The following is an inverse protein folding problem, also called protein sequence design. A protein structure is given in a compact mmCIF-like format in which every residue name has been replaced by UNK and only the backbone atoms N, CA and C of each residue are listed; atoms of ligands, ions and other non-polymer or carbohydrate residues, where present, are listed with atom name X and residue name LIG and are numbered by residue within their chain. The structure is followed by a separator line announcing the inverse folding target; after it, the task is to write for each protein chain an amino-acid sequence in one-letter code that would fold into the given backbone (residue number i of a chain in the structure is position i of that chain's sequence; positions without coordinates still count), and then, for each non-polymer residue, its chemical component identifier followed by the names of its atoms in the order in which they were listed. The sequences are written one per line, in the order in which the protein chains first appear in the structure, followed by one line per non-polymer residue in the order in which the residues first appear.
data_IF_634519000337
#
_entry.id   IF_634519000337
#
_cell.length_a   1.000
_cell.length_b   1.000
_cell.length_c   1.000
_cell.angle_alpha   90.00
_cell.angle_beta   90.00
_cell.angle_gamma   90.00
#
_symmetry.space_group_name_H-M   'P 1'
#
loop_
_entity.id
_entity.type
_entity.pdbx_description
1 polymer ?
#
# COMPACT_ATOMS: atom_id res chain seq x y z
N UNK A 1 -11.63 30.97 3.73
CA UNK A 1 -10.07 30.69 3.29
C UNK A 1 -9.98 30.03 1.81
N UNK A 2 -8.87 30.77 1.08
CA UNK A 2 -8.70 29.99 -0.16
C UNK A 2 -7.84 29.09 -0.52
N UNK A 3 -8.14 28.03 -1.49
CA UNK A 3 -7.82 26.95 -1.66
C UNK A 3 -6.60 26.42 -1.58
N UNK A 4 -6.02 27.10 -2.45
CA UNK A 4 -4.22 27.59 -2.13
C UNK A 4 -3.88 27.47 -0.55
N UNK A 5 -4.33 28.24 0.05
CA UNK A 5 -3.59 28.56 1.18
C UNK A 5 -3.83 26.82 2.49
N UNK A 6 -4.68 26.22 1.81
CA UNK A 6 -5.35 24.55 2.33
C UNK A 6 -4.22 23.84 2.10
N UNK A 7 -4.14 24.34 0.69
CA UNK A 7 -3.00 23.06 -0.01
C UNK A 7 -1.73 22.87 0.10
N UNK A 8 -1.54 24.11 0.44
CA UNK A 8 0.18 24.80 0.68
C UNK A 8 0.07 24.06 1.83
N UNK A 9 -0.51 24.68 3.31
CA UNK A 9 -1.11 23.79 4.48
C UNK A 9 -0.32 22.27 4.24
N UNK A 10 -1.44 21.45 3.38
CA UNK A 10 -1.30 20.01 3.64
C UNK A 10 -0.23 19.63 2.75
N UNK A 11 0.59 20.45 1.78
CA UNK A 11 1.86 19.82 1.02
C UNK A 11 2.79 19.97 2.11
N UNK A 12 3.09 20.96 2.66
CA UNK A 12 3.83 21.15 3.84
C UNK A 12 3.98 20.63 5.10
N UNK A 13 2.44 20.07 5.37
CA UNK A 13 2.62 19.05 6.22
C UNK A 13 3.52 17.96 6.01
N UNK A 14 2.84 17.48 4.69
CA UNK A 14 2.87 15.70 3.47
C UNK A 14 4.69 16.14 3.70
N UNK A 15 5.09 16.90 3.39
CA UNK A 15 6.68 17.24 3.55
C UNK A 15 7.45 17.10 4.37
N UNK A 16 7.23 17.68 5.81
CA UNK A 16 7.72 17.69 7.24
C UNK A 16 7.46 16.49 7.42
N UNK A 17 6.53 15.87 7.27
CA UNK A 17 6.16 13.91 8.01
C UNK A 17 6.88 13.12 7.49
N UNK A 18 7.13 13.71 5.97
CA UNK A 18 8.02 12.24 5.26
C UNK A 18 9.54 12.19 6.03
N UNK A 19 9.80 13.81 6.74
CA UNK A 19 10.85 13.15 7.75
C UNK A 19 11.02 12.40 8.92
N UNK A 20 9.89 12.33 9.44
CA UNK A 20 9.58 11.87 10.53
C UNK A 20 8.75 11.00 10.77
N UNK A 21 8.34 10.37 9.92
CA UNK A 21 7.18 8.82 10.06
C UNK A 21 7.74 8.14 10.25
N UNK A 22 6.99 6.91 11.09
CA UNK A 22 7.64 5.73 11.39
C UNK A 22 7.54 4.81 10.37
N UNK A 23 8.03 4.00 9.90
CA UNK A 23 7.93 3.32 9.11
C UNK A 23 7.14 2.21 9.13
N UNK A 24 5.78 1.65 8.91
CA UNK A 24 5.42 0.17 9.18
C UNK A 24 5.57 -0.59 9.20
N UNK A 25 5.67 -1.58 9.97
CA UNK A 25 6.09 -2.94 9.92
C UNK A 25 5.11 -3.75 8.77
N UNK A 26 5.45 -5.06 8.08
CA UNK A 26 5.08 -5.14 7.35
C UNK A 26 5.29 -4.95 5.91
N UNK A 27 4.40 -5.77 5.05
CA UNK A 27 5.12 -5.53 3.93
C UNK A 27 4.15 -4.54 3.26
N UNK A 28 2.74 -4.88 3.28
CA UNK A 28 1.58 -4.67 2.50
C UNK A 28 1.21 -3.04 3.32
N UNK A 29 1.39 -3.10 5.18
CA UNK A 29 1.24 -1.93 5.88
C UNK A 29 2.18 -0.79 4.94
N UNK A 30 3.31 -1.15 4.44
CA UNK A 30 4.49 -0.15 4.30
C UNK A 30 4.01 0.16 3.13
N UNK A 31 3.42 -0.42 2.62
CA UNK A 31 2.74 -0.60 0.68
C UNK A 31 1.65 0.27 0.53
N UNK A 32 0.49 0.17 1.17
CA UNK A 32 -0.71 1.03 1.32
C UNK A 32 0.09 2.61 1.97
N UNK A 33 1.12 2.23 2.94
CA UNK A 33 1.55 4.26 3.49
C UNK A 33 1.98 4.67 1.92
N UNK A 34 2.52 4.17 1.48
CA UNK A 34 3.83 4.55 -0.14
C UNK A 34 2.38 4.97 -0.54
N UNK A 35 1.26 3.90 -1.24
CA UNK A 35 0.26 4.27 -2.10
C UNK A 35 -0.32 5.38 -1.68
N UNK A 36 -0.45 5.37 -0.47
CA UNK A 36 -1.73 6.90 -0.06
C UNK A 36 -1.03 8.34 -0.05
N UNK A 37 0.77 8.45 0.27
CA UNK A 37 1.66 9.34 -0.17
C UNK A 37 1.41 9.36 -1.46
N UNK A 38 1.57 8.75 -2.47
CA UNK A 38 1.49 9.20 -3.75
C UNK A 38 0.23 9.24 -3.86
N UNK A 39 -1.11 8.73 -4.03
CA UNK A 39 -1.81 9.48 -4.34
C UNK A 39 -2.87 10.84 -3.99
N UNK A 40 -1.96 11.04 -2.61
CA UNK A 40 -2.38 12.29 -1.95
C UNK A 40 -1.72 13.63 -2.95
N UNK A 41 -0.47 13.22 -2.94
CA UNK A 41 0.33 14.22 -4.02
C UNK A 41 -0.58 14.07 -5.34
N UNK A 42 -0.53 13.32 -5.96
CA UNK A 42 -1.46 13.20 -7.09
C UNK A 42 -2.46 13.69 -7.31
N UNK A 43 -3.16 13.53 -6.31
CA UNK A 43 -4.62 14.72 -5.60
C UNK A 43 -4.45 15.66 -5.81
N UNK A 44 -3.27 16.50 -4.90
CA UNK A 44 -3.12 17.84 -4.38
C UNK A 44 -2.60 18.68 -5.85
N UNK A 45 -1.66 17.69 -6.37
CA UNK A 45 -1.40 18.53 -7.62
C UNK A 45 -2.33 18.49 -8.81
N UNK A 46 -3.26 17.41 -9.19
CA UNK A 46 -4.47 18.02 -9.69
C UNK A 46 -5.56 19.05 -9.36
N UNK A 47 -5.45 19.44 -7.78
CA UNK A 47 -6.16 20.22 -7.50
C UNK A 47 -5.72 22.08 -7.65
N UNK A 48 -4.51 21.85 -7.45
CA UNK A 48 -3.55 22.97 -7.67
C UNK A 48 -4.45 23.68 -8.60
N UNK A 49 -4.01 22.93 -10.24
CA UNK A 49 -4.89 23.72 -11.24
C UNK A 49 -5.93 24.65 -10.90
N UNK A 50 -6.89 24.65 -9.92
CA UNK A 50 -7.83 24.96 -8.90
C UNK A 50 -7.88 25.95 -7.94
N UNK A 51 -6.18 26.23 -7.73
CA UNK A 51 -5.86 26.58 -6.19
C UNK A 51 -6.47 28.12 -5.61
N UNK A 52 -7.23 29.28 -7.08
CA UNK A 52 -7.62 30.44 -6.81
C UNK A 52 -8.90 30.36 -6.37
N UNK A 53 -9.53 29.37 -6.39
CA UNK A 53 -10.90 29.07 -6.06
C UNK A 53 -11.21 29.54 -4.23
N UNK A 54 -12.48 29.77 -3.86
CA UNK A 54 -12.58 29.65 -2.57
C UNK A 54 -13.01 27.86 -2.41
N UNK A 55 -12.80 27.96 -1.11
CA UNK A 55 -13.01 26.38 -0.61
C UNK A 55 -14.55 26.36 -0.06
N UNK A 56 -15.06 25.32 -0.66
CA UNK A 56 -16.49 24.54 -0.72
C UNK A 56 -16.65 22.78 -0.32
N UNK A 57 -17.58 22.91 -0.29
CA UNK A 57 -18.09 21.44 0.12
C UNK A 57 -17.76 20.77 -1.14
N UNK A 58 -17.98 21.31 -2.66
CA UNK A 58 -17.88 20.73 -3.93
C UNK A 58 -16.04 20.91 -4.68
N UNK A 59 -15.57 21.72 -3.98
CA UNK A 59 -13.99 22.05 -4.54
C UNK A 59 -13.45 20.86 -3.61
N UNK A 60 -13.62 20.57 -2.01
CA UNK A 60 -12.98 19.34 -1.72
C UNK A 60 -14.15 18.23 -1.76
N UNK A 61 -14.61 18.05 -2.29
CA UNK A 61 -15.63 16.68 -2.59
C UNK A 61 -14.18 15.63 -2.99
N UNK A 62 -12.99 15.67 -3.66
CA UNK A 62 -12.31 14.75 -4.17
C UNK A 62 -11.47 14.35 -3.13
N UNK A 63 -11.06 15.26 -2.49
CA UNK A 63 -10.39 14.89 -1.16
C UNK A 63 -10.89 14.30 -0.13
N UNK A 64 -12.57 14.70 -0.26
CA UNK A 64 -13.41 13.85 0.67
C UNK A 64 -13.56 12.00 0.15
N UNK A 65 -13.28 11.91 -1.04
CA UNK A 65 -13.64 10.52 -1.91
C UNK A 65 -12.28 10.15 -1.80
N UNK A 66 -11.27 10.85 -1.87
CA UNK A 66 -9.93 9.76 -1.37
C UNK A 66 -9.92 9.18 0.05
N UNK A 67 -10.15 10.04 0.83
CA UNK A 67 -10.09 9.49 2.16
C UNK A 67 -11.31 8.46 2.27
N UNK A 68 -12.48 8.59 1.95
CA UNK A 68 -13.03 7.18 1.79
C UNK A 68 -12.67 6.17 1.01
N UNK A 69 -11.68 6.58 0.26
CA UNK A 69 -12.05 4.93 -0.74
C UNK A 69 -10.78 4.22 0.30
N UNK A 70 -9.55 5.41 0.28
CA UNK A 70 -8.29 5.03 1.78
C UNK A 70 -9.42 4.05 3.06
N UNK A 71 -9.99 4.82 3.45
CA UNK A 71 -10.98 4.19 4.51
C UNK A 71 -11.87 2.53 4.32
N UNK A 72 -12.12 2.44 3.19
CA UNK A 72 -12.53 1.18 2.45
C UNK A 72 -11.38 0.53 2.41
N UNK A 73 -10.37 0.39 2.05
CA UNK A 73 -9.12 -0.27 2.04
C UNK A 73 -8.14 -0.54 3.16
N UNK A 74 -8.27 0.29 3.93
CA UNK A 74 -8.07 -0.11 5.53
C UNK A 74 -8.56 -0.57 6.26
N UNK A 75 -10.13 -0.92 6.09
CA UNK A 75 -11.19 -0.98 7.27
C UNK A 75 -10.50 -2.36 7.68
N UNK A 76 -10.73 -3.07 8.80
CA UNK A 76 -10.44 -3.83 9.84
C UNK A 76 -8.74 -4.53 9.14
N UNK A 77 -7.65 -3.98 8.69
CA UNK A 77 -6.83 -3.98 8.99
C UNK A 77 -5.32 -3.14 9.85
N UNK A 78 -4.35 -3.73 9.82
CA UNK A 78 -3.49 -3.15 10.66
C UNK A 78 -2.89 -1.67 10.21
N UNK A 79 -3.20 -1.51 8.83
CA UNK A 79 -2.99 0.33 8.28
C UNK A 79 -3.93 1.08 8.66
N UNK A 80 -4.78 0.52 9.57
CA UNK A 80 -5.70 1.49 10.30
C UNK A 80 -4.96 2.47 11.44
N UNK A 81 -5.26 3.99 11.69
CA UNK A 81 -4.94 4.65 12.15
C UNK A 81 -4.98 4.26 14.08
N UNK A 82 -6.22 3.19 14.01
CA UNK A 82 -5.66 3.09 15.50
C UNK A 82 -4.88 1.84 16.06
N UNK A 83 -4.06 1.54 14.67
CA UNK A 83 -3.21 0.54 14.94
C UNK A 83 -1.61 0.92 14.81
N UNK A 84 -1.72 1.40 13.38
CA UNK A 84 -0.47 2.38 13.30
C UNK A 84 -0.48 3.69 13.14
N UNK A 85 -0.70 4.54 14.20
CA UNK A 85 -0.91 5.96 14.82
C UNK A 85 0.13 6.55 13.68
N UNK A 86 1.69 6.53 14.30
CA UNK A 86 2.72 6.57 13.77
C UNK A 86 3.01 6.36 12.19
N UNK A 87 2.45 6.11 11.51
CA UNK A 87 2.77 5.84 9.70
C UNK A 87 2.50 7.63 9.30
N UNK A 88 3.31 7.82 8.12
CA UNK A 88 2.60 8.60 7.36
C UNK A 88 1.49 8.62 6.85
N UNK A 89 0.62 7.80 6.34
CA UNK A 89 -0.45 7.24 5.96
C UNK A 89 -1.82 8.12 6.85
N UNK A 90 -0.91 7.62 7.99
CA UNK A 90 -2.15 7.81 9.37
C UNK A 90 -2.02 9.26 9.77
N UNK A 91 -0.71 9.48 10.08
CA UNK A 91 -0.98 11.36 9.97
C UNK A 91 -1.66 11.94 9.58
N UNK A 92 -0.96 11.96 7.86
CA UNK A 92 -1.78 12.60 6.88
C UNK A 92 -3.00 12.97 7.06
N UNK A 93 -3.73 11.29 7.06
CA UNK A 93 -5.49 11.02 6.83
C UNK A 93 -5.58 12.04 8.12
N UNK A 94 -5.22 11.80 9.25
CA UNK A 94 -5.56 12.58 10.18
C UNK A 94 -5.86 13.94 10.27
N UNK A 95 -4.78 14.88 9.64
CA UNK A 95 -4.44 15.76 9.04
C UNK A 95 -5.31 16.48 8.25
N UNK A 96 -5.54 15.69 6.89
CA UNK A 96 -6.25 15.75 6.01
C UNK A 96 -8.30 16.09 6.77
N UNK A 97 -8.43 15.15 7.59
CA UNK A 97 -9.52 15.14 7.88
C UNK A 97 -10.18 16.11 9.04
N UNK A 98 -9.29 16.90 9.95
CA UNK A 98 -9.32 18.08 10.36
C UNK A 98 -9.67 19.30 10.14
N UNK A 99 -8.65 19.33 8.49
CA UNK A 99 -8.97 20.26 7.28
C UNK A 99 -10.41 20.38 7.08
N UNK A 100 -11.08 19.11 6.57
CA UNK A 100 -12.48 19.19 5.99
C UNK A 100 -13.20 19.13 7.75
N UNK A 101 -13.10 18.94 8.50
CA UNK A 101 -13.99 19.18 9.63
C UNK A 101 -14.36 20.64 9.71
N UNK A 102 -13.90 21.54 9.63
CA UNK A 102 -13.82 22.72 9.33
C UNK A 102 -14.92 23.27 8.36
N UNK A 103 -15.12 23.00 7.15
CA UNK A 103 -15.75 22.49 6.54
C UNK A 103 -16.98 22.22 6.10
N UNK A 104 -17.08 21.03 6.03
CA UNK A 104 -18.03 20.13 6.43
C UNK A 104 -18.76 19.88 7.42
N UNK A 105 -18.49 20.29 8.64
CA UNK A 105 -19.39 19.98 10.22
C UNK A 105 -19.38 18.85 10.50
N UNK A 106 -19.24 17.52 9.88
CA UNK A 106 -19.09 16.19 9.70
C UNK A 106 -17.97 15.88 10.68
N UNK A 107 -17.91 15.09 12.02
CA UNK A 107 -17.25 14.96 12.51
C UNK A 107 -15.59 13.60 12.16
N UNK A 108 -14.47 14.00 12.21
CA UNK A 108 -13.24 13.88 11.15
C UNK A 108 -13.01 12.29 10.77
N UNK A 109 -13.62 11.25 11.67
CA UNK A 109 -13.18 10.46 11.26
C UNK A 109 -13.99 9.58 10.10
N UNK A 110 -15.95 9.99 9.99
CA UNK A 110 -16.40 9.37 9.37
C UNK A 110 -16.00 9.97 7.92
N UNK A 111 -14.96 10.59 7.62
CA UNK A 111 -14.54 10.85 6.19
C UNK A 111 -13.76 9.78 5.58
N UNK A 112 -12.92 8.70 6.96
CA UNK A 112 -12.16 7.54 6.98
C UNK A 112 -13.58 6.30 6.83
N UNK A 113 -14.56 6.70 7.55
CA UNK A 113 -15.22 5.22 8.28
C UNK A 113 -16.59 5.94 8.55
N UNK A 114 -17.61 6.31 7.13
CA UNK A 114 -19.06 6.66 7.26
C UNK A 114 -19.87 6.02 7.66
N UNK A 115 -19.41 4.60 7.96
CA UNK A 115 -20.23 3.83 8.97
C UNK A 115 -20.17 2.82 10.16
N UNK A 116 -18.95 4.36 10.48
CA UNK A 116 -18.65 4.28 11.97
C UNK A 116 -20.17 4.48 13.12
N UNK A 117 -20.40 3.46 13.79
CA UNK A 117 -21.71 3.54 14.79
C UNK A 117 -21.03 4.46 15.56
N UNK A 118 -20.37 5.52 16.35
CA UNK A 118 -19.40 6.04 16.87
C UNK A 118 -20.78 6.78 18.16
N UNK A 119 -20.53 6.03 19.48
CA UNK A 119 -21.23 6.56 20.22
C UNK A 119 -19.61 6.75 21.11
N UNK A 120 -18.95 7.80 20.88
CA UNK A 120 -17.82 8.20 22.24
C UNK A 120 -18.38 9.30 22.97
N UNK A 121 -19.39 9.28 24.08
CA UNK A 121 -18.68 10.00 25.05
C UNK A 121 -18.80 9.35 26.38
N UNK A 122 -17.46 8.66 26.75
CA UNK A 122 -16.97 8.00 28.10
C UNK A 122 -16.30 9.89 28.79
N UNK A 123 -16.35 10.36 28.17
CA UNK A 123 -15.47 11.56 28.11
C UNK A 123 -15.88 12.97 28.00
N UNK A 124 -16.75 13.16 26.73
CA UNK A 124 -17.64 14.35 26.62
C UNK A 124 -16.48 14.68 24.88
N UNK A 125 -15.62 14.33 24.62
CA UNK A 125 -14.58 14.71 23.75
C UNK A 125 -14.49 14.23 22.56
N UNK A 126 -14.71 15.26 21.53
CA UNK A 126 -14.88 14.40 19.90
C UNK A 126 -13.45 13.40 19.64
N UNK A 127 -13.72 12.78 18.75
CA UNK A 127 -13.27 11.73 18.67
C UNK A 127 -11.95 12.18 17.55
N UNK A 128 -12.04 13.28 17.09
CA UNK A 128 -10.64 14.17 16.48
C UNK A 128 -9.73 14.10 17.95
N UNK A 129 -10.14 14.53 18.96
CA UNK A 129 -9.22 14.98 20.16
C UNK A 129 -8.94 13.94 21.39
N UNK A 130 -9.86 13.09 20.36
CA UNK A 130 -9.38 11.59 21.41
C UNK A 130 -7.80 10.39 21.00
N UNK A 131 -7.20 10.31 21.41
CA UNK A 131 -5.80 9.42 21.30
C UNK A 131 -6.70 8.03 20.58
N UNK A 132 -6.42 8.19 19.29
CA UNK A 132 -7.09 6.97 18.78
C UNK A 132 -6.68 5.65 18.86
N UNK A 133 -5.27 5.48 19.30
CA UNK A 133 -4.25 4.17 19.89
C UNK A 133 -4.86 3.79 21.43
N UNK A 134 -5.97 4.13 21.66
CA UNK A 134 -7.11 4.34 23.00
C UNK A 134 -7.94 2.87 22.87
N UNK A 135 -8.12 2.64 21.51
CA UNK A 135 -9.34 2.28 20.91
C UNK A 135 -8.74 1.37 19.72
N UNK A 136 -9.80 -0.12 20.04
CA UNK A 136 -9.63 -1.29 18.92
C UNK A 136 -11.04 -1.34 18.36
N UNK A 137 -11.27 -1.90 16.72
CA UNK A 137 -12.41 -2.04 16.57
C UNK A 137 -12.97 -3.64 16.87
N UNK A 138 -14.55 -3.11 17.01
CA UNK A 138 -15.30 -4.26 17.01
C UNK A 138 -15.03 -5.31 15.79
N UNK A 139 -15.34 -6.56 15.07
CA UNK A 139 -15.06 -7.39 14.53
C UNK A 139 -16.27 -7.03 13.25
N UNK A 140 -16.72 -6.77 13.59
CA UNK A 140 -17.53 -5.93 12.47
C UNK A 140 -17.36 -4.37 11.73
N UNK A 141 -16.28 -3.81 12.44
CA UNK A 141 -15.59 -2.73 12.24
C UNK A 141 -16.56 -1.81 12.57
N UNK A 142 -17.74 -1.57 13.16
CA UNK A 142 -19.01 -0.41 13.29
C UNK A 142 -18.48 0.59 14.93
N UNK A 143 -17.74 -0.26 15.51
CA UNK A 143 -17.77 0.35 16.71
C UNK A 143 -16.61 0.10 17.71
N UNK A 144 -16.44 1.20 18.50
CA UNK A 144 -14.83 1.49 19.39
C UNK A 144 -15.03 1.11 20.24
N UNK A 145 -13.74 0.04 20.61
CA UNK A 145 -13.78 -0.51 22.05
C UNK A 145 -12.67 0.00 22.97
N UNK A 146 -13.09 0.85 23.95
CA UNK A 146 -12.01 1.57 24.94
C UNK A 146 -11.07 0.39 25.91
N UNK A 147 -10.13 0.32 25.41
CA UNK A 147 -9.11 -0.78 25.73
C UNK A 147 -9.02 -0.61 27.35
N UNK A 148 -9.10 0.77 28.19
CA UNK A 148 -8.62 0.84 29.48
C UNK A 148 -9.77 0.48 30.48
N UNK A 149 -11.48 0.62 29.58
CA UNK A 149 -12.49 0.33 30.48
C UNK A 149 -12.82 -0.78 30.22
N UNK A 150 -12.44 -1.85 28.81
CA UNK A 150 -13.02 -2.95 29.29
C UNK A 150 -11.94 -3.96 30.07
N UNK A 151 -10.65 -3.44 30.07
CA UNK A 151 -9.72 -4.25 31.07
C UNK A 151 -9.97 -3.95 32.58
N UNK A 152 -10.26 -3.29 32.92
CA UNK A 152 -10.63 -2.81 34.14
C UNK A 152 -11.87 -3.48 34.60
N UNK A 153 -13.15 -3.86 33.77
CA UNK A 153 -14.07 -4.44 33.68
C UNK A 153 -14.10 -5.97 34.29
N UNK A 154 -13.26 -6.41 33.78
CA UNK A 154 -12.69 -7.80 33.93
C UNK A 154 -12.94 -8.45 35.17
N UNK A 155 -12.67 -7.89 36.39
CA UNK A 155 -12.26 -8.30 37.67
C UNK A 155 -13.99 -8.32 38.28
N UNK A 156 -14.63 -7.01 37.63
CA UNK A 156 -16.20 -6.42 38.58
C UNK A 156 -17.06 -7.74 37.55
N UNK A 157 -16.84 -8.75 36.43
CA UNK A 157 -17.72 -9.27 35.88
C UNK A 157 -17.01 -10.96 35.21
N UNK A 158 -17.25 -11.00 36.53
CA UNK A 158 -16.56 -12.97 36.35
C UNK A 158 -15.14 -13.01 35.40
N UNK A 159 -14.32 -12.62 35.17
CA UNK A 159 -12.90 -12.81 34.19
C UNK A 159 -13.43 -12.53 33.24
N UNK A 160 -14.73 -12.27 32.61
CA UNK A 160 -15.49 -12.26 31.02
C UNK A 160 -15.13 -10.25 30.37
N UNK A 161 -14.42 -10.00 29.36
CA UNK A 161 -14.25 -8.66 28.83
C UNK A 161 -15.27 -8.67 28.10
N UNK A 162 -16.15 -7.43 28.58
CA UNK A 162 -17.00 -6.87 27.82
C UNK A 162 -17.02 -5.31 27.42
N UNK A 163 -18.10 -5.33 26.30
CA UNK A 163 -17.94 -3.56 26.12
C UNK A 163 -19.61 -3.21 26.49
N UNK A 164 -19.93 -2.20 26.82
CA UNK A 164 -21.09 -1.45 26.63
C UNK A 164 -21.63 -0.84 25.01
N UNK A 165 -22.82 -1.40 24.87
CA UNK A 165 -23.35 -0.62 23.61
C UNK A 165 -23.89 0.37 24.11
N UNK A 166 -23.57 1.65 23.78
CA UNK A 166 -24.83 2.76 24.57
C UNK A 166 -25.95 2.68 23.42
N UNK A 167 -26.42 1.51 22.23
CA UNK A 167 -27.93 1.86 21.95
C UNK A 167 -28.33 1.09 22.16
N UNK A 168 -28.33 -0.14 23.64
CA UNK A 168 -28.98 -0.88 24.39
C UNK A 168 -28.91 -0.54 25.68
N UNK A 169 -27.85 0.22 26.27
CA UNK A 169 -27.21 -0.02 27.47
C UNK A 169 -26.77 -1.68 27.87
N UNK A 170 -26.65 -2.79 26.94
CA UNK A 170 -26.88 -3.87 26.78
C UNK A 170 -25.02 -4.48 27.02
N UNK A 171 -24.83 -4.93 27.41
CA UNK A 171 -23.60 -5.46 27.84
C UNK A 171 -23.41 -6.59 27.46
N UNK A 172 -22.20 -6.64 26.06
CA UNK A 172 -21.96 -7.62 25.22
C UNK A 172 -20.46 -8.27 25.65
N UNK A 173 -20.57 -9.63 25.28
CA UNK A 173 -19.32 -10.13 25.64
C UNK A 173 -17.97 -10.08 24.37
N UNK A 174 -17.07 -9.74 24.40
CA UNK A 174 -16.45 -9.41 23.44
C UNK A 174 -15.78 -11.17 22.92
N UNK A 175 -16.12 -10.97 21.24
CA UNK A 175 -15.48 -12.07 20.50
C UNK A 175 -14.20 -12.54 21.27
N UNK A 176 -13.34 -13.64 20.81
CA UNK A 176 -12.06 -14.00 20.90
C UNK A 176 -11.13 -13.15 20.25
N UNK A 177 -11.26 -12.92 19.05
CA UNK A 177 -10.16 -11.69 18.27
C UNK A 177 -10.79 -10.49 19.12
N UNK A 178 -11.73 -9.97 19.36
CA UNK A 178 -11.87 -8.74 20.35
C UNK A 178 -10.99 -8.34 21.26
N UNK A 179 -11.35 -9.31 22.03
CA UNK A 179 -10.65 -9.59 23.68
C UNK A 179 -9.17 -9.78 23.23
N UNK A 180 -8.22 -10.49 22.11
CA UNK A 180 -7.25 -10.78 22.03
C UNK A 180 -6.75 -9.19 21.87
N UNK A 181 -7.23 -8.69 20.90
CA UNK A 181 -7.02 -7.25 20.40
C UNK A 181 -6.72 -6.06 21.85
N UNK A 182 -8.04 -6.51 22.53
CA UNK A 182 -8.04 -5.76 23.63
C UNK A 182 -6.46 -5.89 24.82
N UNK A 183 -6.23 -7.34 24.77
CA UNK A 183 -5.67 -7.91 25.62
C UNK A 183 -3.90 -7.30 25.10
N UNK A 184 -3.63 -7.74 23.88
CA UNK A 184 -2.25 -7.61 23.25
C UNK A 184 -2.22 -6.48 22.49
N UNK A 185 -3.59 -5.38 23.22
CA UNK A 185 -2.97 -3.92 22.43
C UNK A 185 -1.93 -3.34 22.73
N UNK A 186 -1.44 -3.48 23.98
CA UNK A 186 0.07 -3.45 24.04
C UNK A 186 0.90 -4.10 25.25
N UNK A 187 2.03 -3.71 25.24
CA UNK A 187 3.00 -4.81 26.99
C UNK A 187 2.09 -4.48 28.00
N UNK A 188 2.09 -2.98 28.67
CA UNK A 188 1.37 -2.59 29.39
C UNK A 188 0.07 -3.56 29.58
N UNK A 189 -0.64 -3.03 28.62
CA UNK A 189 -2.32 -3.91 28.65
C UNK A 189 -2.31 -5.34 28.91
N UNK A 190 -0.89 -6.11 28.11
CA UNK A 190 -1.05 -7.32 28.43
C UNK A 190 -0.60 -8.14 30.16
N UNK A 191 0.78 -7.11 30.14
CA UNK A 191 0.99 -7.06 31.98
C UNK A 191 -0.13 -7.07 32.83
N UNK A 192 -0.94 -6.12 32.42
CA UNK A 192 -2.15 -5.61 33.89
C UNK A 192 -3.35 -6.74 33.12
N UNK A 193 -3.18 -7.42 32.02
CA UNK A 193 -4.54 -8.80 32.00
C UNK A 193 -3.51 -9.57 32.93
N UNK A 194 -2.43 -10.04 32.73
CA UNK A 194 -2.11 -10.97 33.10
C UNK A 194 -2.17 -10.97 34.66
N UNK A 195 -1.95 -9.85 35.47
CA UNK A 195 -1.88 -9.99 37.09
C UNK A 195 -3.30 -9.99 37.59
N UNK A 196 -4.14 -9.49 36.84
CA UNK A 196 -5.28 -9.80 37.27
C UNK A 196 -5.81 -10.97 37.14
N UNK A 197 -5.61 -11.84 36.10
CA UNK A 197 -5.59 -13.27 35.81
C UNK A 197 -5.08 -14.10 36.98
N UNK A 198 -4.03 -13.88 37.31
CA UNK A 198 -3.39 -13.98 38.12
C UNK A 198 -3.56 -14.08 39.46
N UNK A 199 -4.19 -13.47 39.93
CA UNK A 199 -5.16 -12.35 40.98
C UNK A 199 -3.81 -11.62 42.01
N UNK A 200 -2.87 -11.82 41.06
CA UNK A 200 -1.42 -10.48 41.29
C UNK A 200 -2.06 -9.00 41.81
N UNK A 201 -2.87 -8.62 43.24
CA UNK A 201 -3.39 -7.31 43.06
C UNK A 201 -2.51 -6.49 43.30
N UNK A 202 -1.53 -6.77 43.92
CA UNK A 202 -0.39 -5.53 44.44
C UNK A 202 0.07 -5.39 42.30
N UNK A 203 0.45 -6.51 41.80
CA UNK A 203 1.03 -6.28 40.61
C UNK A 203 0.03 -5.27 40.22
N UNK A 204 -1.02 -6.10 39.89
CA UNK A 204 -2.37 -5.03 38.77
C UNK A 204 -2.34 -4.24 38.95
N UNK A 205 -2.41 -3.41 40.55
CA UNK A 205 -2.64 -2.16 40.50
C UNK A 205 -1.48 -0.95 40.14
N UNK A 206 -0.18 -1.50 40.20
CA UNK A 206 1.32 -0.82 39.58
C UNK A 206 1.01 -0.81 37.88
N UNK A 207 0.70 -2.13 36.96
CA UNK A 207 0.47 -2.52 35.89
C UNK A 207 -0.75 -1.59 35.18
N UNK A 208 -1.79 -1.38 36.03
CA UNK A 208 -3.13 -0.31 35.51
C UNK A 208 -2.61 0.93 35.34
N UNK A 209 -1.69 1.64 36.55
CA UNK A 209 -1.08 2.52 36.31
C UNK A 209 0.08 2.77 35.18
N UNK A 210 0.54 1.98 35.07
CA UNK A 210 1.74 1.87 33.66
C UNK A 210 1.03 2.62 32.62
N UNK A 211 0.04 1.49 32.35
CA UNK A 211 -1.24 1.67 31.22
C UNK A 211 -1.99 2.21 30.88
N UNK A 212 -2.63 2.79 31.95
CA UNK A 212 -3.01 4.47 32.07
C UNK A 212 -2.43 5.34 31.85
N UNK A 213 -0.91 5.24 31.96
CA UNK A 213 0.10 6.55 31.54
C UNK A 213 0.29 6.24 29.92
N UNK A 214 0.80 5.16 29.71
CA UNK A 214 1.10 4.80 28.18
C UNK A 214 0.03 5.07 26.99
N UNK A 215 -1.01 5.11 27.56
CA UNK A 215 -2.53 5.40 26.93
C UNK A 215 -2.15 6.87 26.67
N UNK A 216 -2.30 7.69 27.78
CA UNK A 216 -1.92 9.32 26.94
C UNK A 216 -0.63 9.94 26.83
N UNK A 217 0.27 8.76 25.87
CA UNK A 217 1.24 9.19 25.00
C UNK A 217 0.76 8.29 23.73
N UNK A 218 1.29 8.70 22.67
CA UNK A 218 1.43 8.20 21.22
C UNK A 218 3.16 6.99 21.26
N UNK A 219 1.93 5.93 21.16
CA UNK A 219 2.94 4.43 21.09
C UNK A 219 2.23 3.94 20.22
N UNK A 220 3.14 2.60 19.70
CA UNK A 220 3.07 1.51 18.57
C UNK A 220 2.24 0.39 19.24
N UNK A 221 0.74 0.64 18.17
CA UNK A 221 0.34 -0.67 19.16
C UNK A 221 0.40 -2.02 18.97
N UNK A 222 0.53 -3.32 19.54
CA UNK A 222 1.05 -4.65 19.46
C UNK A 222 -0.12 -5.54 18.92
N UNK A 223 -1.11 -5.05 19.31
CA UNK A 223 -2.50 -5.49 18.35
C UNK A 223 -2.66 -5.99 17.06
N UNK A 224 -2.85 -6.67 16.68
CA UNK A 224 -2.92 -7.34 14.92
C UNK A 224 -4.53 -7.44 14.68
N UNK A 225 -4.89 -7.70 13.45
CA UNK A 225 -6.17 -8.67 12.74
C UNK A 225 -5.50 -9.46 12.45
N UNK A 226 -4.31 -10.32 12.91
CA UNK A 226 -3.93 -11.63 12.44
C UNK A 226 -3.28 -11.15 10.83
N UNK A 227 -2.88 -12.77 10.79
CA UNK A 227 -2.50 -12.66 9.15
C UNK A 227 -3.48 -12.93 8.07
N UNK A 228 -4.57 -12.92 8.19
CA UNK A 228 -6.10 -12.48 8.07
C UNK A 228 -6.13 -10.43 7.52
N UNK A 229 -5.27 -9.87 8.02
CA UNK A 229 -5.49 -8.36 7.90
C UNK A 229 -4.40 -8.27 6.99
N UNK A 230 -3.50 -8.93 6.83
CA UNK A 230 -2.12 -8.93 5.53
C UNK A 230 -3.10 -9.07 4.17
N UNK A 231 -3.58 -10.50 4.61
CA UNK A 231 -4.38 -10.57 2.82
C UNK A 231 -5.32 -10.21 2.72
N UNK A 232 -6.52 -9.62 3.53
CA UNK A 232 -7.32 -8.04 3.03
C UNK A 232 -6.86 -6.96 2.57
N UNK A 233 -5.33 -6.70 3.51
CA UNK A 233 -5.14 -5.61 2.87
C UNK A 233 -4.39 -5.94 1.68
N UNK A 234 -3.64 -6.55 0.72
CA UNK A 234 -3.05 -7.46 -0.32
C UNK A 234 -4.30 -6.67 -1.68
N UNK A 235 -5.09 -7.73 -1.04
CA UNK A 235 -6.49 -8.39 -2.01
C UNK A 235 -6.97 -6.57 -2.04
N UNK A 236 -7.30 -5.74 -1.28
CA UNK A 236 -7.97 -4.16 -1.69
C UNK A 236 -6.65 -3.71 -2.50
N UNK A 237 -5.14 -3.29 -1.84
CA UNK A 237 -4.68 -2.66 -3.13
C UNK A 237 -4.58 -3.32 -4.13
N UNK A 238 -4.63 -4.72 -4.53
CA UNK A 238 -3.93 -5.28 -5.43
C UNK A 238 -4.93 -5.61 -6.91
N UNK A 239 -6.14 -5.55 -6.07
CA UNK A 239 -7.51 -6.35 -6.76
C UNK A 239 -8.86 -6.23 -6.56
N UNK A 240 -9.16 -5.30 -5.59
CA UNK A 240 -10.44 -4.92 -4.94
C UNK A 240 -10.65 -3.29 -5.69
N UNK A 241 -11.86 -3.42 -5.33
CA UNK A 241 -12.98 -2.21 -6.25
C UNK A 241 -12.22 -0.96 -5.40
N UNK A 242 -11.33 -0.54 -4.96
CA UNK A 242 -10.67 -0.01 -4.09
C UNK A 242 -9.16 0.54 -4.43
N UNK A 243 -8.88 -0.34 -5.07
CA UNK A 243 -7.55 -0.74 -5.86
C UNK A 243 -7.11 0.82 -6.33
N UNK A 244 -5.94 1.75 -5.68
CA UNK A 244 -5.22 2.61 -6.89
C UNK A 244 -4.99 2.78 -8.26
N UNK A 245 -4.83 1.11 -8.60
CA UNK A 245 -4.61 0.64 -10.40
C UNK A 245 -5.64 0.53 -11.06
N UNK A 246 -6.33 2.15 -11.01
CA UNK A 246 -7.68 1.79 -12.35
C UNK A 246 -7.22 1.57 -13.82
N UNK A 247 -5.75 1.83 -13.96
CA UNK A 247 -5.23 1.57 -15.15
C UNK A 247 -3.99 1.39 -15.12
N UNK A 248 -3.00 0.89 -16.63
CA UNK A 248 -2.34 0.76 -16.84
C UNK A 248 -1.04 1.73 -16.38
N UNK A 249 -1.62 2.94 -17.06
CA UNK A 249 -0.65 4.12 -16.13
C UNK A 249 -0.18 4.31 -15.02
N UNK A 250 -1.94 4.11 -13.96
CA UNK A 250 -1.78 4.64 -12.43
C UNK A 250 -0.47 3.28 -12.11
N UNK A 251 -0.70 2.27 -12.89
CA UNK A 251 0.53 0.83 -11.93
C UNK A 251 1.62 1.51 -12.51
N UNK A 252 2.01 1.62 -13.75
CA UNK A 252 3.78 2.30 -14.15
C UNK A 252 3.76 3.02 -13.42
N UNK A 253 3.10 4.48 -13.22
CA UNK A 253 3.56 5.63 -12.61
C UNK A 253 4.21 5.05 -11.33
N UNK A 254 3.07 4.53 -10.58
CA UNK A 254 3.62 4.26 -9.18
C UNK A 254 4.86 3.25 -9.06
N UNK A 255 5.08 2.25 -9.96
CA UNK A 255 6.25 1.70 -9.85
C UNK A 255 7.64 1.95 -10.68
N UNK A 256 7.26 2.99 -11.24
CA UNK A 256 8.55 4.20 -11.48
C UNK A 256 9.07 5.10 -10.75
N UNK A 257 8.04 5.51 -9.77
CA UNK A 257 8.50 6.94 -9.16
C UNK A 257 8.16 6.50 -7.87
N UNK A 258 7.44 5.45 -6.87
CA UNK A 258 7.56 4.94 -5.43
C UNK A 258 8.19 3.51 -5.27
N UNK A 259 8.72 2.63 -6.32
CA UNK A 259 9.32 1.62 -6.17
C UNK A 259 10.54 1.52 -6.80
N UNK A 260 11.61 0.39 -5.80
CA UNK A 260 12.51 0.49 -6.63
C UNK A 260 12.63 -0.66 -7.62
N UNK A 261 13.55 -0.60 -9.04
CA UNK A 261 13.36 -1.56 -9.67
C UNK A 261 13.44 -3.16 -9.25
N UNK A 262 14.70 -2.93 -7.90
CA UNK A 262 14.86 -4.37 -7.37
C UNK A 262 13.47 -5.30 -7.04
N UNK A 263 12.34 -4.44 -6.20
CA UNK A 263 11.63 -4.54 -5.59
C UNK A 263 10.24 -4.56 -6.97
N UNK A 264 9.93 -4.68 -7.86
CA UNK A 264 8.68 -4.61 -8.94
C UNK A 264 8.64 -6.08 -8.75
N UNK A 265 9.68 -7.22 -8.72
CA UNK A 265 8.70 -8.60 -9.12
C UNK A 265 7.46 -8.77 -8.04
N UNK A 266 8.53 -8.14 -6.41
CA UNK A 266 7.86 -8.75 -5.56
C UNK A 266 5.99 -8.03 -5.24
N UNK A 267 6.54 -6.77 -5.90
CA UNK A 267 5.04 -6.18 -5.95
C UNK A 267 3.80 -6.65 -6.87
N UNK A 268 4.69 -6.77 -7.84
CA UNK A 268 3.56 -7.46 -9.08
C UNK A 268 3.09 -8.87 -8.71
N UNK A 269 4.09 -9.56 -8.06
CA UNK A 269 3.80 -10.68 -7.66
C UNK A 269 2.37 -10.84 -6.78
N UNK A 270 1.87 -9.74 -6.24
CA UNK A 270 0.92 -9.19 -5.20
C UNK A 270 -0.27 -9.26 -6.22
N UNK A 271 -0.32 -9.14 -7.15
CA UNK A 271 -1.45 -8.99 -8.28
C UNK A 271 -1.80 -10.14 -8.41
N UNK A 272 -3.02 -10.90 -8.48
CA UNK A 272 -3.88 -12.21 -9.19
C UNK A 272 -3.67 -11.49 -10.74
N UNK A 273 -3.89 -13.04 -11.48
CA UNK A 273 -2.96 -13.17 -12.66
C UNK A 273 -3.86 -12.30 -13.85
N UNK A 274 -5.39 -12.93 -13.80
CA UNK A 274 -6.72 -12.40 -14.30
C UNK A 274 -6.71 -10.30 -13.81
N UNK A 275 -6.34 -9.93 -13.08
CA UNK A 275 -6.00 -8.30 -12.65
C UNK A 275 -4.79 -7.68 -13.19
N UNK A 276 -3.29 -8.89 -13.15
CA UNK A 276 -2.42 -7.83 -13.78
C UNK A 276 -2.51 -7.89 -15.46
N UNK A 277 -3.11 -9.06 -16.18
CA UNK A 277 -3.60 -9.08 -17.56
C UNK A 277 -4.49 -8.47 -17.72
N UNK A 278 -5.45 -7.86 -17.10
CA UNK A 278 -6.52 -7.51 -17.41
C UNK A 278 -5.88 -5.93 -17.61
N UNK A 279 -5.07 -5.30 -16.84
CA UNK A 279 -4.89 -4.19 -16.32
C UNK A 279 -3.47 -3.86 -17.50
N UNK A 280 -2.74 -4.96 -17.63
CA UNK A 280 -1.78 -4.53 -18.43
C UNK A 280 -1.91 -4.97 -20.13
N UNK A 281 -2.77 -5.56 -20.37
CA UNK A 281 -3.30 -5.90 -21.77
C UNK A 281 -4.36 -4.87 -22.30
N UNK A 282 -5.77 -4.69 -21.73
CA UNK A 282 -6.86 -4.08 -21.51
C UNK A 282 -7.54 -4.74 -22.55
N UNK A 283 -7.85 -6.60 -22.66
CA UNK A 283 -8.44 -7.22 -23.72
C UNK A 283 -7.11 -7.63 -24.80
N UNK A 284 -6.60 -6.53 -25.20
CA UNK A 284 -5.54 -7.16 -26.04
C UNK A 284 -4.66 -8.21 -26.01
N UNK A 285 -3.67 -8.85 -26.78
CA UNK A 285 -2.65 -9.58 -27.10
C UNK A 285 -1.47 -9.39 -26.18
N UNK A 286 -1.08 -10.10 -25.77
CA UNK A 286 0.75 -9.52 -25.16
C UNK A 286 1.31 -9.52 -26.27
N UNK A 287 1.31 -10.34 -27.38
CA UNK A 287 1.92 -9.85 -28.72
C UNK A 287 1.92 -8.56 -29.40
N UNK A 288 0.31 -8.40 -29.60
CA UNK A 288 -0.18 -7.03 -29.84
C UNK A 288 0.71 -5.51 -28.77
N UNK A 289 0.73 -5.41 -27.44
CA UNK A 289 1.17 -4.67 -26.24
C UNK A 289 2.70 -4.40 -26.84
N UNK A 290 3.10 -5.63 -26.78
CA UNK A 290 4.41 -5.95 -26.69
C UNK A 290 5.26 -4.83 -28.11
N UNK A 291 4.53 -4.81 -28.93
CA UNK A 291 5.04 -4.76 -30.51
C UNK A 291 4.57 -3.26 -30.86
N UNK A 292 3.51 -2.92 -30.20
CA UNK A 292 2.99 -1.29 -30.38
C UNK A 292 4.08 -0.29 -29.98
N UNK A 293 4.05 0.55 -30.56
CA UNK A 293 5.74 1.37 -30.49
C UNK A 293 4.89 3.03 -29.54
N UNK A 294 3.39 3.19 -29.76
CA UNK A 294 2.70 3.87 -29.03
C UNK A 294 2.62 3.70 -27.59
N UNK A 295 3.05 2.32 -27.19
CA UNK A 295 3.71 1.75 -25.65
C UNK A 295 4.43 2.37 -24.89
N UNK A 296 6.14 2.70 -26.02
CA UNK A 296 7.24 3.11 -25.04
C UNK A 296 7.20 4.44 -25.49
N UNK A 297 8.32 5.09 -24.81
CA UNK A 297 8.83 6.66 -24.56
C UNK A 297 10.23 6.87 -24.81
N UNK A 298 10.72 7.91 -24.61
CA UNK A 298 11.62 8.28 -24.73
C UNK A 298 12.69 7.88 -23.32
N UNK A 299 11.84 7.90 -22.35
CA UNK A 299 11.90 7.46 -20.37
C UNK A 299 12.84 5.66 -20.87
N UNK A 300 13.88 5.67 -20.64
CA UNK A 300 14.20 4.05 -20.52
C UNK A 300 13.65 3.28 -19.29
N UNK A 301 13.18 4.58 -18.08
CA UNK A 301 13.16 3.59 -16.84
C UNK A 301 11.21 3.71 -17.19
N UNK A 302 11.01 3.91 -17.84
CA UNK A 302 8.78 3.59 -18.19
C UNK A 302 9.23 2.47 -18.93
N UNK A 303 9.77 2.35 -20.28
CA UNK A 303 9.76 1.48 -20.95
C UNK A 303 10.45 0.04 -20.65
N UNK A 304 11.67 0.13 -19.17
CA UNK A 304 11.51 -1.16 -18.49
C UNK A 304 10.34 -1.46 -17.45
N UNK A 305 9.59 -0.79 -17.08
CA UNK A 305 8.55 -0.75 -15.75
C UNK A 305 7.51 -1.62 -16.77
N UNK A 306 7.46 -1.21 -17.81
CA UNK A 306 6.40 -1.72 -19.03
C UNK A 306 6.86 -3.17 -19.49
N UNK A 307 7.63 -3.28 -20.06
CA UNK A 307 8.20 -4.85 -20.30
C UNK A 307 8.79 -5.49 -19.47
N UNK A 308 8.93 -5.13 -17.80
CA UNK A 308 9.16 -6.15 -16.98
C UNK A 308 7.40 -6.27 -16.54
N UNK A 309 6.73 -5.59 -16.36
CA UNK A 309 5.25 -6.13 -15.91
C UNK A 309 4.67 -7.06 -17.14
N UNK A 310 4.78 -6.67 -18.76
CA UNK A 310 4.69 -7.82 -19.00
C UNK A 310 5.29 -9.08 -19.61
N UNK A 311 6.50 -8.69 -19.03
CA UNK A 311 7.34 -10.41 -18.75
C UNK A 311 6.47 -10.99 -17.97
N UNK A 312 6.22 -10.00 -16.54
CA UNK A 312 5.74 -11.01 -15.84
C UNK A 312 4.53 -11.60 -15.79
N UNK A 313 3.60 -10.40 -16.89
CA UNK A 313 1.88 -11.21 -17.00
C UNK A 313 2.02 -12.67 -18.16
N UNK A 314 3.44 -12.58 -19.01
CA UNK A 314 3.68 -14.19 -19.62
C UNK A 314 3.77 -14.95 -18.70
N UNK A 315 4.71 -15.01 -17.94
CA UNK A 315 5.49 -15.68 -16.72
C UNK A 315 3.95 -16.61 -16.25
N UNK A 316 3.03 -15.71 -15.33
CA UNK A 316 2.34 -15.97 -14.15
C UNK A 316 1.07 -16.87 -15.49
N UNK A 317 0.61 -16.46 -16.88
CA UNK A 317 -0.29 -17.15 -17.91
C UNK A 317 0.10 -18.50 -18.07
N UNK A 318 1.92 -18.36 -18.36
CA UNK A 318 2.14 -19.59 -18.91
C UNK A 318 2.10 -20.73 -17.01
N UNK A 319 2.49 -20.31 -16.35
CA UNK A 319 2.84 -20.92 -15.38
C UNK A 319 1.01 -21.60 -14.68
N UNK A 320 0.18 -21.02 -15.17
CA UNK A 320 -1.63 -21.72 -15.27
C UNK A 320 -1.79 -22.45 -16.51
N UNK A 321 -0.63 -22.76 -17.09
CA UNK A 321 -1.21 -23.22 -18.32
C UNK A 321 -0.62 -24.78 -18.66
N UNK A 322 0.06 -25.11 -17.07
CA UNK A 322 0.72 -26.28 -17.36
C UNK A 322 1.94 -26.35 -18.30
N UNK A 323 2.78 -27.43 -18.19
CA UNK A 323 3.61 -27.80 -19.16
C UNK A 323 3.11 -28.11 -20.67
N UNK A 324 3.35 -27.90 -21.43
CA UNK A 324 2.90 -28.00 -22.96
C UNK A 324 3.52 -28.87 -23.42
N UNK A 325 2.76 -29.87 -23.33
CA UNK A 325 2.71 -31.35 -24.01
C UNK A 325 2.26 -31.61 -25.76
N UNK A 326 1.86 -30.24 -26.56
CA UNK A 326 2.00 -30.90 -27.76
C UNK A 326 2.49 -31.39 -28.93
N UNK A 327 2.28 -31.41 -29.85
CA UNK A 327 3.28 -32.13 -31.06
C UNK A 327 4.29 -30.97 -31.20
N UNK A 328 4.03 -29.86 -31.88
CA UNK A 328 5.07 -28.92 -31.66
C UNK A 328 6.07 -28.54 -30.58
N UNK A 329 5.49 -28.37 -29.31
CA UNK A 329 6.85 -29.06 -28.66
C UNK A 329 7.40 -29.35 -28.52
N UNK A 330 7.59 -30.89 -28.84
CA UNK A 330 8.87 -31.81 -29.05
C UNK A 330 9.39 -31.35 -30.37
N UNK A 331 8.53 -30.80 -31.32
CA UNK A 331 9.55 -30.52 -32.57
C UNK A 331 10.51 -28.88 -32.84
N UNK A 332 10.37 -28.27 -32.01
CA UNK A 332 11.06 -27.13 -31.92
C UNK A 332 12.16 -26.91 -30.47
N UNK A 333 12.07 -27.95 -29.74
CA UNK A 333 12.98 -28.21 -28.84
C UNK A 333 13.57 -27.36 -27.86
N UNK A 334 12.63 -26.55 -27.71
CA UNK A 334 12.98 -25.57 -26.11
C UNK A 334 11.87 -25.95 -25.37
N UNK A 335 12.24 -26.68 -24.00
CA UNK A 335 11.55 -27.01 -22.91
C UNK A 335 10.50 -26.19 -22.45
N UNK A 336 9.53 -25.99 -21.84
CA UNK A 336 8.90 -25.43 -21.01
C UNK A 336 9.74 -24.80 -20.19
N UNK A 337 10.66 -25.49 -19.50
CA UNK A 337 12.09 -24.71 -18.78
C UNK A 337 12.74 -23.63 -19.25
N UNK A 338 13.63 -24.34 -20.04
CA UNK A 338 14.00 -23.47 -21.41
C UNK A 338 13.49 -21.92 -21.25
N UNK A 339 12.38 -22.06 -21.87
CA UNK A 339 11.59 -21.03 -21.67
C UNK A 339 11.27 -20.22 -20.48
N UNK A 340 11.20 -20.34 -19.23
CA UNK A 340 11.04 -20.20 -18.23
C UNK A 340 12.59 -19.30 -17.79
N UNK A 341 13.47 -19.76 -18.10
CA UNK A 341 14.67 -19.66 -17.64
C UNK A 341 15.23 -18.29 -18.81
N UNK A 342 14.40 -18.47 -19.53
CA UNK A 342 14.79 -17.07 -20.98
C UNK A 342 13.76 -16.19 -20.11
N UNK A 343 12.73 -16.27 -19.37
CA UNK A 343 11.95 -15.33 -18.94
C UNK A 343 12.33 -14.55 -17.91
N UNK A 344 12.79 -15.57 -17.49
CA UNK A 344 14.12 -15.04 -16.21
C UNK A 344 14.62 -14.33 -16.36
N UNK A 345 16.14 -14.62 -17.21
CA UNK A 345 17.11 -13.83 -17.61
C UNK A 345 16.52 -12.65 -18.12
N UNK A 346 15.11 -12.28 -18.72
CA UNK A 346 14.96 -11.17 -19.35
C UNK A 346 14.19 -10.48 -17.56
N UNK A 347 13.28 -10.95 -17.13
CA UNK A 347 13.58 -10.33 -15.85
C UNK A 347 14.44 -9.44 -14.91
N UNK A 348 15.36 -10.54 -15.34
CA UNK A 348 17.10 -9.73 -14.24
C UNK A 348 17.72 -8.47 -14.80
N UNK A 349 17.16 -8.60 -16.41
CA UNK A 349 17.88 -7.87 -17.34
C UNK A 349 17.16 -6.36 -17.35
N UNK A 350 15.75 -6.37 -17.17
CA UNK A 350 14.36 -5.33 -16.68
C UNK A 350 14.74 -5.16 -15.86
N UNK A 351 15.12 -5.68 -14.50
CA UNK A 351 15.46 -5.34 -13.17
C UNK A 351 17.10 -4.56 -12.89
N UNK A 352 17.69 -4.40 -13.93
CA UNK A 352 18.86 -4.51 -13.80
C UNK A 352 19.38 -2.96 -14.02
N UNK A 353 20.26 -2.17 -13.99
CA UNK A 353 20.65 -1.02 -14.11
C UNK A 353 21.84 -1.22 -15.89
N UNK A 354 21.80 -1.87 -16.55
CA UNK A 354 22.14 -2.45 -18.16
C UNK A 354 21.06 -1.86 -18.81
N UNK A 355 21.86 -0.78 -19.57
CA UNK A 355 20.75 0.21 -21.01
C UNK A 355 20.06 -1.01 -21.70
N UNK A 356 18.99 -1.14 -22.39
CA UNK A 356 17.96 -1.32 -22.54
C UNK A 356 18.71 -1.84 -24.41
N UNK A 357 19.38 -1.26 -24.84
CA UNK A 357 20.10 -1.80 -25.95
C UNK A 357 21.37 -2.26 -25.79
N UNK A 358 21.78 -2.68 -24.39
CA UNK A 358 23.38 -3.62 -23.95
C UNK A 358 22.52 -5.07 -23.63
N UNK A 359 21.55 -5.27 -24.06
CA UNK A 359 20.53 -6.95 -23.65
C UNK A 359 22.09 -7.79 -24.21
N UNK A 360 22.65 -8.11 -25.37
CA UNK A 360 23.64 -8.83 -26.04
C UNK A 360 24.98 -8.46 -24.81
N UNK A 361 25.41 -7.56 -24.22
CA UNK A 361 25.97 -7.65 -23.38
C UNK A 361 25.85 -8.35 -22.00
N UNK A 362 24.58 -7.71 -21.61
CA UNK A 362 24.11 -8.69 -20.40
C UNK A 362 24.25 -9.91 -20.49
N UNK A 363 23.56 -10.70 -21.48
CA UNK A 363 23.55 -12.08 -21.85
C UNK A 363 24.91 -12.63 -21.37
N UNK A 364 25.96 -12.16 -22.16
CA UNK A 364 27.48 -12.23 -22.49
C UNK A 364 27.92 -12.18 -20.78
N UNK A 365 28.19 -11.57 -19.82
CA UNK A 365 28.29 -11.15 -18.68
C UNK A 365 27.60 -11.94 -17.90
N UNK A 366 26.39 -12.44 -18.09
CA UNK A 366 25.55 -13.13 -16.89
C UNK A 366 25.81 -15.23 -17.72
N UNK A 367 26.87 -15.11 -18.38
CA UNK A 367 26.81 -16.50 -19.15
C UNK A 367 25.20 -17.32 -19.77
N UNK A 368 24.45 -16.69 -20.16
CA UNK A 368 23.04 -17.01 -20.65
C UNK A 368 23.69 -16.76 -22.27
N UNK A 369 24.19 -16.84 -22.64
CA UNK A 369 24.55 -16.59 -24.36
C UNK A 369 23.61 -18.03 -25.19
N UNK A 370 23.97 -19.22 -24.42
CA UNK A 370 23.11 -20.33 -24.73
C UNK A 370 21.54 -19.92 -24.87
N UNK A 371 20.88 -19.04 -24.21
CA UNK A 371 19.40 -18.80 -24.27
C UNK A 371 19.48 -17.92 -25.24
N UNK A 372 20.35 -17.43 -26.04
CA UNK A 372 19.63 -15.85 -26.92
C UNK A 372 19.11 -16.20 -28.42
N UNK A 373 19.00 -17.91 -29.03
CA UNK A 373 18.63 -18.43 -29.65
C UNK A 373 17.20 -18.64 -29.22
N UNK A 374 16.57 -19.58 -28.14
CA UNK A 374 15.40 -19.63 -27.63
C UNK A 374 14.37 -18.25 -27.13
N UNK A 375 15.61 -17.27 -26.63
CA UNK A 375 15.08 -15.70 -26.26
C UNK A 375 14.03 -15.42 -27.59
N UNK A 376 14.51 -15.50 -28.80
CA UNK A 376 14.56 -14.86 -29.93
C UNK A 376 13.00 -15.53 -30.71
N UNK A 377 12.59 -16.56 -29.69
CA UNK A 377 11.72 -17.63 -30.64
C UNK A 377 10.22 -17.08 -29.53
N UNK A 378 9.40 -17.45 -30.39
CA UNK A 378 7.53 -17.39 -29.85
C UNK A 378 7.51 -15.88 -29.07
N UNK A 379 6.72 -16.18 -28.18
CA UNK A 379 6.41 -14.63 -27.57
C UNK A 379 6.90 -14.36 -26.86
N UNK A 380 8.37 -15.12 -26.63
CA UNK A 380 9.52 -14.47 -25.69
C UNK A 380 10.50 -13.45 -26.85
N UNK A 381 10.69 -13.91 -28.09
CA UNK A 381 10.71 -12.95 -29.19
C UNK A 381 10.13 -11.81 -29.35
N UNK A 382 8.77 -12.03 -29.17
CA UNK A 382 7.87 -10.77 -29.44
C UNK A 382 8.25 -9.35 -28.32
N UNK A 383 8.23 -10.06 -27.04
CA UNK A 383 9.01 -9.01 -25.60
C UNK A 383 10.10 -8.55 -26.06
N UNK A 384 11.20 -9.63 -26.75
CA UNK A 384 12.19 -8.66 -27.07
C UNK A 384 12.66 -7.84 -28.08
N UNK A 385 11.89 -7.83 -29.05
CA UNK A 385 10.96 -6.82 -29.87
C UNK A 385 10.83 -5.46 -29.32
N UNK A 386 10.08 -5.86 -28.63
CA UNK A 386 9.54 -4.44 -27.54
C UNK A 386 10.61 -3.96 -26.80
N UNK A 387 11.75 -4.90 -26.12
CA UNK A 387 13.30 -4.34 -25.85
C UNK A 387 13.44 -3.55 -27.17
N UNK A 388 13.65 -3.95 -28.23
CA UNK A 388 14.57 -3.50 -29.34
C UNK A 388 13.65 -1.80 -29.76
N UNK A 389 12.32 -2.05 -30.04
CA UNK A 389 11.67 -0.74 -30.44
C UNK A 389 11.79 -0.08 -29.54
N UNK A 390 11.69 -0.04 -27.83
CA UNK A 390 11.86 0.43 -26.81
C UNK A 390 13.27 1.34 -26.83
N UNK A 391 14.56 0.76 -26.99
CA UNK A 391 15.42 1.40 -27.55
C UNK A 391 16.10 2.02 -28.36
N UNK A 392 15.07 1.83 -29.48
CA UNK A 392 14.82 2.53 -30.89
C UNK A 392 14.24 3.96 -29.82
N UNK A 393 13.20 3.85 -29.88
CA UNK A 393 12.43 5.37 -29.30
C UNK A 393 13.06 6.39 -28.44
N UNK A 394 14.40 5.68 -27.38
CA UNK A 394 15.40 6.27 -27.25
C UNK A 394 16.09 7.01 -27.68
N UNK A 395 16.65 7.27 -29.04
CA UNK A 395 17.71 7.29 -30.03
C UNK A 395 17.02 8.86 -31.02
N UNK A 396 15.57 8.87 -31.11
CA UNK A 396 15.12 9.59 -31.97
C UNK A 396 14.90 10.90 -31.07
N UNK A 397 15.40 10.71 -29.77
CA UNK A 397 15.04 12.13 -29.56
C UNK A 397 16.39 13.56 -30.15
N UNK A 398 15.93 14.63 -29.80
CA UNK A 398 17.14 15.35 -29.99
C UNK A 398 18.20 15.41 -28.70
N UNK A 399 19.38 15.82 -28.36
CA UNK A 399 20.23 15.58 -27.82
C UNK A 399 20.60 16.01 -26.69
N UNK A 400 19.74 17.31 -27.22
CA UNK A 400 19.63 18.67 -26.14
C UNK A 400 18.87 18.55 -24.69
N UNK A 401 17.85 17.53 -24.53
CA UNK A 401 17.53 17.06 -22.99
C UNK A 401 17.92 16.36 -22.39
N UNK A 402 19.24 15.39 -22.91
CA UNK A 402 20.00 14.48 -21.56
C UNK A 402 20.90 15.23 -20.89
N UNK A 403 19.95 15.68 -19.78
CA UNK A 403 20.88 16.54 -18.34
C UNK A 403 21.66 15.12 -18.08
N UNK A 404 23.35 15.58 -17.44
CA UNK A 404 24.10 14.31 -16.87
C UNK A 404 23.45 14.93 -15.59
N UNK A 405 22.73 14.57 -14.86
CA UNK A 405 23.08 14.50 -13.07
C UNK A 405 24.10 13.66 -12.48
N UNK A 406 25.55 13.70 -12.86
CA UNK A 406 26.14 12.50 -11.77
C UNK A 406 27.49 13.22 -11.43
N UNK A 407 27.23 13.64 -10.06
CA UNK A 407 27.88 14.14 -9.73
C UNK A 407 28.55 13.29 -8.80
N UNK A 408 29.66 12.43 -8.94
CA UNK A 408 30.21 11.61 -8.37
C UNK A 408 30.98 12.50 -7.19
N UNK A 409 30.87 12.54 -5.61
CA UNK A 409 31.22 12.99 -4.65
C UNK A 409 33.07 12.13 -4.84
N UNK A 410 34.21 12.68 -5.25
CA UNK A 410 35.24 12.14 -5.34
C UNK A 410 35.92 12.51 -4.19
N UNK A 411 36.79 11.80 -3.25
CA UNK A 411 37.62 11.83 -2.14
C UNK A 411 38.50 13.05 -2.51
N UNK A 412 38.62 13.74 -1.53
CA UNK A 412 40.32 14.76 -1.79
C UNK A 412 40.82 15.46 -1.16
N UNK A 413 41.37 14.87 0.18
CA UNK A 413 41.93 15.98 1.08
C UNK A 413 41.19 16.87 2.44
#
# INVERSE_FOLDING_TARGET
MLMKTLLDHLNKFATNLSATAQKPSGLYVSLEDELTQWEFRTLIANLWVSSEKTVTRESLAPIANWLKQRGLRIKNTDALPLHTPLSFANKLSMEVMRALHSVYKKEAIHFLFPDLEMALSVTGKRFIDSKLQQVVLTDDGKHGIEVYTCLNSLARHGGELRVTSEMEGARRVLTANEASRVIQHSKASLDYYNKIVTQDSKGARAAKLTMREELKQEFTVTASYGPQSELRLKDLVFTGAVSPFANRQALLDFMQNRIGQAQWESFLLGFNVQALTSLMLDGSTLTAVAQDVATYSADDRKNRAVLFALTLVYMKTRAQSGPYTGLWGGLTGYSMENRMDCVRVLLDFLGSDYPLTEMERFLTETNNTHLGASMAAGTIGYLLKGVRVAGAAMVDEPLEKRSPKLERASNGM
#
